data_IF_082387854597
#
_entry.id   IF_082387854597
#
_cell.length_a   1.000
_cell.length_b   1.000
_cell.length_c   1.000
_cell.angle_alpha   90.00
_cell.angle_beta   90.00
_cell.angle_gamma   90.00
#
_symmetry.space_group_name_H-M   'P 1'
#
loop_
_entity.id
_entity.type
_entity.pdbx_description
1 polymer ?
#
# COMPACT_ATOMS: atom_id res chain seq x y z
N UNK A 1 27.12 6.48 -10.72
CA UNK A 1 26.75 4.91 -10.85
C UNK A 1 25.15 5.46 -10.70
N UNK A 2 24.06 4.42 -11.78
CA UNK A 2 23.03 4.18 -11.69
C UNK A 2 22.35 4.37 -10.47
N UNK A 3 21.28 4.94 -9.84
CA UNK A 3 20.88 4.52 -8.39
C UNK A 3 19.91 3.37 -8.46
N UNK A 4 20.27 2.65 -7.92
CA UNK A 4 19.24 1.21 -8.34
C UNK A 4 18.23 0.87 -6.43
N UNK A 5 17.08 0.85 -6.66
CA UNK A 5 16.15 0.94 -5.69
C UNK A 5 15.72 -0.62 -5.61
N UNK A 6 15.67 -1.47 -4.31
CA UNK A 6 14.89 -2.79 -4.48
C UNK A 6 13.68 -2.15 -3.49
N UNK A 7 12.66 -2.63 -4.01
CA UNK A 7 10.86 -2.24 -3.72
C UNK A 7 10.34 -3.58 -3.48
N UNK A 8 9.72 -3.83 -2.32
CA UNK A 8 8.52 -4.74 -2.35
C UNK A 8 7.22 -3.66 -1.81
N UNK A 9 6.18 -4.51 -2.20
CA UNK A 9 5.03 -4.83 -1.56
C UNK A 9 3.99 -5.93 -1.18
N UNK A 10 3.81 -6.08 -0.23
CA UNK A 10 2.91 -6.75 0.76
C UNK A 10 2.13 -6.69 1.61
N UNK A 11 0.60 -7.33 1.33
CA UNK A 11 -0.44 -7.51 1.97
C UNK A 11 -0.19 -8.26 3.29
N UNK A 12 -0.12 -8.02 4.76
CA UNK A 12 0.07 -8.93 5.68
C UNK A 12 -1.04 -9.87 6.49
N UNK A 13 -2.68 -9.26 5.77
CA UNK A 13 -3.43 -9.86 6.09
C UNK A 13 -3.97 -10.34 7.88
N UNK A 14 -3.58 -8.89 8.56
CA UNK A 14 -3.28 -8.95 9.75
C UNK A 14 -4.40 -8.37 10.40
N UNK A 15 -5.94 -8.79 10.07
CA UNK A 15 -6.89 -8.47 10.81
C UNK A 15 -7.17 -8.35 12.18
N UNK A 16 -7.92 -7.11 12.98
CA UNK A 16 -7.19 -7.15 14.38
C UNK A 16 -8.48 -7.62 15.30
N UNK A 17 -9.74 -8.50 14.67
CA UNK A 17 -10.96 -9.06 15.52
C UNK A 17 -10.01 -10.35 16.43
N UNK A 18 -10.54 -10.55 17.13
CA UNK A 18 -10.13 -11.62 18.39
C UNK A 18 -10.58 -13.04 17.49
N UNK A 19 -9.79 -13.86 18.57
CA UNK A 19 -10.24 -15.33 18.15
C UNK A 19 -11.54 -15.71 18.37
N UNK A 20 -11.78 -16.71 17.96
CA UNK A 20 -11.95 -17.37 16.55
C UNK A 20 -12.35 -16.54 15.26
N UNK A 21 -11.90 -15.23 15.13
CA UNK A 21 -12.26 -14.57 13.98
C UNK A 21 -11.32 -14.15 13.47
N UNK A 22 -10.37 -14.47 13.49
CA UNK A 22 -8.82 -13.90 13.18
C UNK A 22 -7.92 -15.42 13.23
N UNK A 23 -7.00 -15.50 12.35
CA UNK A 23 -5.80 -16.60 12.37
C UNK A 23 -5.26 -16.27 13.59
N UNK A 24 -5.35 -17.69 14.09
CA UNK A 24 -4.11 -18.25 15.49
C UNK A 24 -3.08 -18.00 15.71
N UNK A 25 -2.43 -17.54 14.05
CA UNK A 25 -1.38 -16.93 13.62
C UNK A 25 -1.01 -15.88 13.49
N UNK A 26 -1.60 -14.85 13.68
CA UNK A 26 -1.50 -13.74 13.51
C UNK A 26 0.21 -12.78 14.37
N UNK A 27 0.68 -13.28 15.36
CA UNK A 27 1.04 -12.68 16.09
C UNK A 27 2.66 -13.16 14.70
N UNK A 28 2.74 -14.93 14.86
CA UNK A 28 3.65 -15.33 14.24
C UNK A 28 4.35 -15.31 13.31
N UNK A 29 2.82 -14.54 12.25
CA UNK A 29 2.83 -14.19 10.79
C UNK A 29 3.54 -12.73 10.82
N UNK A 30 3.27 -11.71 11.62
CA UNK A 30 3.79 -10.25 11.99
C UNK A 30 4.72 -10.87 12.05
N UNK A 31 5.59 -11.52 13.03
CA UNK A 31 6.98 -12.21 13.49
C UNK A 31 7.69 -11.94 12.10
N UNK A 32 7.53 -13.32 11.54
CA UNK A 32 7.66 -14.30 10.48
C UNK A 32 8.21 -12.72 9.15
N UNK A 33 7.10 -12.20 8.76
CA UNK A 33 6.80 -10.76 7.61
C UNK A 33 8.38 -9.95 8.30
N UNK A 34 8.58 -9.47 9.72
CA UNK A 34 9.57 -8.67 9.82
C UNK A 34 10.86 -9.23 9.72
N UNK A 35 11.06 -10.65 10.20
CA UNK A 35 12.14 -11.53 9.47
C UNK A 35 12.72 -11.60 8.53
N UNK A 36 11.57 -11.79 7.50
CA UNK A 36 11.80 -11.76 6.26
C UNK A 36 12.56 -10.26 5.74
N UNK A 37 12.13 -9.29 5.89
CA UNK A 37 12.03 -8.20 5.58
C UNK A 37 13.95 -7.34 5.86
N UNK A 38 13.99 -8.27 6.95
CA UNK A 38 15.31 -7.79 7.42
C UNK A 38 16.01 -9.06 6.40
N UNK A 39 16.08 -10.01 6.30
CA UNK A 39 16.83 -10.92 5.15
C UNK A 39 16.99 -10.65 3.69
N UNK A 40 16.09 -10.01 3.92
CA UNK A 40 16.23 -9.37 2.01
C UNK A 40 16.52 -7.66 1.79
N UNK A 41 17.52 -7.12 1.39
CA UNK A 41 18.16 -6.53 0.91
C UNK A 41 17.00 -5.21 0.71
N UNK A 42 15.61 -4.64 0.60
CA UNK A 42 14.59 -4.02 0.45
C UNK A 42 15.28 -2.22 0.59
N UNK A 43 15.36 -1.20 -0.04
CA UNK A 43 15.25 -0.19 0.16
C UNK A 43 13.85 0.80 0.76
N UNK A 44 12.77 0.32 0.28
CA UNK A 44 11.49 0.48 0.81
C UNK A 44 10.86 -0.52 0.24
N UNK A 45 9.82 -0.53 1.87
CA UNK A 45 8.91 -1.51 1.85
C UNK A 45 7.20 -0.68 1.76
N UNK A 46 6.67 -1.25 0.91
CA UNK A 46 5.17 -1.10 1.24
C UNK A 46 4.13 -2.04 1.86
N UNK A 47 3.57 -1.93 3.07
CA UNK A 47 2.67 -2.88 3.48
C UNK A 47 1.40 -2.52 3.45
N UNK A 48 0.13 -3.54 3.08
CA UNK A 48 -1.19 -3.35 3.36
C UNK A 48 -1.82 -4.32 4.54
N UNK A 49 -2.85 -3.98 5.13
CA UNK A 49 -3.14 -4.89 5.94
C UNK A 49 -3.11 -4.81 7.22
N UNK A 50 -1.98 -4.34 7.71
CA UNK A 50 -1.70 -3.80 9.05
C UNK A 50 -2.24 -2.96 9.38
N UNK A 51 -3.45 -3.53 10.16
CA UNK A 51 -4.81 -2.52 10.78
C UNK A 51 -4.27 -2.54 12.19
N UNK A 52 -3.95 -2.67 12.98
CA UNK A 52 -3.72 -2.56 14.31
C UNK A 52 -2.19 -1.72 14.08
N UNK A 53 -2.37 -0.44 14.95
CA UNK A 53 -1.10 0.42 15.51
C UNK A 53 -0.02 -0.39 16.08
N UNK A 54 -0.47 -1.26 17.00
CA UNK A 54 0.12 -2.64 17.77
C UNK A 54 1.02 -3.01 16.83
N UNK A 55 0.81 -3.72 15.64
CA UNK A 55 1.69 -4.09 14.49
C UNK A 55 2.31 -3.45 14.21
N UNK A 56 2.15 -2.36 13.39
CA UNK A 56 2.97 -1.36 13.12
C UNK A 56 4.09 -0.97 13.92
N UNK A 57 3.83 -0.97 15.51
CA UNK A 57 4.76 -0.24 16.32
C UNK A 57 5.94 -2.01 16.65
N UNK A 58 5.25 -3.00 17.00
CA UNK A 58 5.84 -4.17 16.16
C UNK A 58 6.91 -4.00 15.10
N UNK A 59 6.34 -4.22 14.45
CA UNK A 59 7.52 -4.22 12.86
C UNK A 59 8.29 -3.06 13.21
N UNK A 60 7.94 -2.12 13.04
CA UNK A 60 9.19 -0.94 13.39
C UNK A 60 10.03 -0.81 14.17
N UNK A 61 9.51 -1.57 15.38
CA UNK A 61 10.81 -2.11 16.43
C UNK A 61 11.55 -3.03 15.95
N UNK A 62 10.89 -3.76 15.23
CA UNK A 62 12.15 -4.92 14.76
C UNK A 62 13.00 -4.67 13.12
N UNK A 63 12.30 -3.38 12.88
CA UNK A 63 13.25 -3.00 11.59
C UNK A 63 13.74 -1.67 11.81
N UNK A 64 14.02 -0.97 12.42
CA UNK A 64 14.59 0.18 13.34
C UNK A 64 16.04 0.40 12.95
N UNK A 65 16.81 -0.76 12.82
CA UNK A 65 18.27 -1.06 12.77
C UNK A 65 18.50 -1.05 10.84
N UNK A 66 17.43 -1.74 10.41
CA UNK A 66 17.48 -1.64 8.72
C UNK A 66 16.40 -0.75 8.15
N UNK A 67 15.68 -0.35 8.40
CA UNK A 67 14.83 0.57 7.89
C UNK A 67 14.50 1.69 8.91
N UNK A 68 15.42 2.85 9.35
CA UNK A 68 15.37 3.97 10.10
C UNK A 68 14.25 4.89 9.75
N UNK A 69 13.67 4.27 9.00
CA UNK A 69 12.32 5.63 8.47
C UNK A 69 11.02 4.85 8.28
N UNK A 70 10.10 5.29 8.97
CA UNK A 70 8.97 4.66 8.67
C UNK A 70 7.57 5.60 8.68
N UNK A 71 6.39 5.36 8.50
CA UNK A 71 5.55 6.26 8.39
C UNK A 71 3.80 5.40 8.28
N UNK A 72 3.18 5.55 9.31
CA UNK A 72 1.72 4.74 9.47
C UNK A 72 0.54 6.18 8.44
N UNK A 73 -0.25 5.17 7.84
CA UNK A 73 -1.23 6.11 7.26
C UNK A 73 -2.36 6.02 7.68
N UNK A 74 -2.96 6.72 9.01
CA UNK A 74 -4.19 6.92 9.80
C UNK A 74 -5.12 7.02 8.93
N UNK A 75 -6.53 6.71 8.83
CA UNK A 75 -7.10 6.52 8.31
C UNK A 75 -9.15 6.44 8.29
N UNK A 76 -10.10 6.79 8.86
CA UNK A 76 -11.09 6.52 8.49
C UNK A 76 -11.23 5.83 10.21
N UNK A 77 -12.15 4.58 10.53
CA UNK A 77 -12.54 4.28 11.95
C UNK A 77 -11.12 3.10 12.64
N UNK A 78 -10.86 2.18 11.31
CA UNK A 78 -10.01 1.12 11.71
C UNK A 78 -8.58 1.56 11.55
N UNK A 79 -8.21 2.36 10.95
CA UNK A 79 -7.04 3.03 9.98
C UNK A 79 -7.19 2.55 8.35
N UNK A 80 -5.69 2.31 7.70
CA UNK A 80 -5.79 2.50 6.46
C UNK A 80 -5.40 1.13 6.18
N UNK A 81 -4.66 0.30 7.03
CA UNK A 81 -3.80 -0.78 7.21
C UNK A 81 -2.56 -0.31 5.74
N UNK A 82 -2.14 0.50 5.76
CA UNK A 82 -1.10 1.21 4.84
C UNK A 82 -0.03 1.69 5.29
N UNK A 83 1.07 0.83 5.56
CA UNK A 83 2.52 1.59 5.97
C UNK A 83 3.60 1.22 5.20
N UNK A 84 4.34 2.23 5.24
CA UNK A 84 5.96 2.07 4.59
C UNK A 84 7.17 2.27 5.64
N UNK A 85 8.32 1.63 5.22
CA UNK A 85 9.33 1.69 5.40
C UNK A 85 10.10 1.51 4.73
N UNK A 86 11.67 2.76 4.86
CA UNK A 86 12.62 3.07 4.00
C UNK A 86 13.83 2.99 5.04
N UNK A 87 14.54 2.76 4.04
CA UNK A 87 16.30 2.89 4.50
C UNK A 87 16.40 4.23 4.53
N UNK A 88 15.86 4.89 3.80
CA UNK A 88 16.22 6.70 3.05
C UNK A 88 15.33 7.50 4.15
N UNK A 89 16.13 8.25 3.89
CA UNK A 89 14.62 9.48 5.05
C UNK A 89 13.36 9.78 4.00
N UNK A 90 12.27 9.75 5.04
CA UNK A 90 11.28 10.18 4.47
C UNK A 90 10.92 11.84 4.73
N UNK A 91 10.82 12.36 4.06
CA UNK A 91 10.71 14.49 4.41
C UNK A 91 9.16 14.83 3.64
N UNK A 92 8.34 14.12 3.29
CA UNK A 92 6.92 14.04 3.46
C UNK A 92 6.18 13.32 3.25
N UNK A 93 4.78 13.29 3.56
CA UNK A 93 3.67 12.68 3.28
C UNK A 93 2.81 13.44 3.30
N UNK A 94 1.77 12.05 2.40
CA UNK A 94 0.33 13.04 1.79
C UNK A 94 -0.85 11.62 1.57
N UNK A 95 -1.88 11.45 2.10
CA UNK A 95 -2.77 10.46 2.01
C UNK A 95 -3.44 11.19 1.58
N UNK A 96 -4.26 10.06 0.21
CA UNK A 96 -5.71 10.24 -0.40
C UNK A 96 -6.74 9.18 0.12
N UNK A 97 -7.93 9.49 1.00
CA UNK A 97 -8.94 8.52 1.11
C UNK A 97 -9.44 8.41 -0.35
N UNK A 98 -9.72 7.34 -0.70
CA UNK A 98 -11.05 7.08 -1.48
C UNK A 98 -12.55 7.43 -1.30
N UNK A 99 -13.19 7.66 -1.92
CA UNK A 99 -14.22 8.23 -2.02
C UNK A 99 -15.26 7.55 -1.76
N UNK A 100 -15.15 5.74 -2.66
CA UNK A 100 -16.12 5.40 -2.70
C UNK A 100 -15.62 3.55 -2.53
N UNK A 101 -16.00 3.27 -0.90
CA UNK A 101 -14.97 2.34 0.18
C UNK A 101 -16.06 1.04 -0.24
N UNK A 102 -17.17 0.64 -0.41
CA UNK A 102 -18.19 -0.33 -0.43
C UNK A 102 -19.44 0.26 0.17
N UNK A 103 -20.06 -0.54 0.27
CA UNK A 103 -21.44 -0.40 0.90
C UNK A 103 -21.72 -0.44 2.78
N UNK A 104 -22.34 0.53 3.23
CA UNK A 104 -22.24 0.74 4.99
C UNK A 104 -23.24 -0.21 5.89
N UNK A 105 -23.83 -0.89 4.58
CA UNK A 105 -24.89 -2.05 5.28
C UNK A 105 -24.25 -3.63 4.91
N UNK A 106 -23.39 -3.41 4.55
CA UNK A 106 -22.47 -5.17 4.24
C UNK A 106 -21.35 -4.47 5.23
N UNK A 107 -21.87 -5.22 6.61
CA UNK A 107 -20.95 -5.08 7.80
C UNK A 107 -20.24 -5.99 7.67
N UNK A 108 -20.28 -7.59 7.19
CA UNK A 108 -19.24 -8.54 6.98
C UNK A 108 -18.63 -8.58 5.88
N UNK A 109 -18.30 -7.30 4.94
CA UNK A 109 -17.17 -6.98 3.96
C UNK A 109 -16.56 -5.51 4.70
N UNK A 110 -15.64 -5.64 5.48
CA UNK A 110 -14.82 -4.55 6.62
C UNK A 110 -14.58 -3.26 5.71
N UNK A 111 -14.23 -3.81 4.01
CA UNK A 111 -13.72 -2.47 3.26
C UNK A 111 -14.17 -1.07 3.46
N UNK A 112 -15.59 -0.75 3.92
CA UNK A 112 -16.05 0.30 4.32
C UNK A 112 -15.70 0.97 5.77
N UNK A 113 -15.27 -0.02 6.46
CA UNK A 113 -14.83 0.58 7.62
C UNK A 113 -13.04 0.33 7.78
N UNK A 114 -12.56 -0.16 6.70
CA UNK A 114 -11.29 0.19 6.53
C UNK A 114 -11.00 1.23 5.64
N UNK A 115 -10.02 2.19 6.28
CA UNK A 115 -9.88 3.28 4.94
C UNK A 115 -9.02 2.95 4.04
N UNK A 116 -9.53 2.58 3.05
CA UNK A 116 -9.06 2.54 1.43
C UNK A 116 -8.43 3.42 1.17
N UNK A 117 -7.45 3.59 0.00
CA UNK A 117 -6.35 5.10 -0.21
C UNK A 117 -5.08 4.68 -0.63
N UNK A 118 -4.40 5.77 -0.95
CA UNK A 118 -3.53 5.91 -1.33
C UNK A 118 -2.19 6.34 -0.56
N UNK A 119 -1.21 5.96 0.48
CA UNK A 119 -0.25 6.96 0.84
C UNK A 119 0.84 7.75 -0.33
N UNK A 120 1.61 8.80 0.10
CA UNK A 120 2.55 9.19 -0.33
C UNK A 120 3.41 9.17 0.30
N UNK A 121 4.24 9.15 0.38
CA UNK A 121 5.68 9.40 1.14
C UNK A 121 6.40 9.72 0.13
N UNK A 122 7.41 11.02 0.19
CA UNK A 122 8.77 11.72 -0.71
C UNK A 122 9.87 11.49 0.33
N UNK A 123 10.89 10.84 -0.65
CA UNK A 123 12.00 10.69 -0.07
C UNK A 123 13.50 11.28 -0.73
N UNK A 124 14.40 11.36 -0.06
CA UNK A 124 15.38 11.87 -0.43
C UNK A 124 16.52 10.69 -0.51
N UNK A 125 16.97 10.31 -1.71
CA UNK A 125 18.18 9.74 -2.07
C UNK A 125 19.65 10.73 -2.45
N UNK A 126 20.72 10.84 -1.75
CA UNK A 126 21.42 11.47 -2.55
C UNK A 126 20.59 12.87 -3.07
N UNK A 127 20.78 13.17 -4.39
CA UNK A 127 20.61 14.74 -5.03
C UNK A 127 19.00 14.13 -5.26
N UNK A 128 18.51 12.89 -5.21
CA UNK A 128 17.03 12.35 -6.00
C UNK A 128 15.88 12.61 -4.81
N UNK A 129 14.71 13.03 -5.42
CA UNK A 129 13.36 13.11 -4.72
C UNK A 129 12.93 12.22 -5.47
N UNK A 130 12.25 10.83 -4.65
CA UNK A 130 11.74 9.70 -5.23
C UNK A 130 10.04 9.89 -4.20
N UNK A 131 9.55 10.11 -5.15
CA UNK A 131 7.52 9.66 -4.81
C UNK A 131 7.29 8.35 -4.73
N UNK A 132 7.11 7.87 -3.18
CA UNK A 132 6.35 6.21 -3.47
C UNK A 132 5.49 6.30 -2.84
N UNK A 133 4.31 5.60 -4.06
CA UNK A 133 2.48 5.21 -3.20
C UNK A 133 2.65 4.33 -2.94
N UNK A 134 2.10 4.26 -2.06
CA UNK A 134 1.44 2.60 -1.15
C UNK A 134 -0.03 2.85 -1.26
N UNK A 135 -0.80 1.80 -2.13
CA UNK A 135 -2.06 1.81 -2.10
C UNK A 135 -2.52 0.26 -2.37
N UNK A 136 -4.04 0.78 -1.46
CA UNK A 136 -4.71 -0.43 -1.29
C UNK A 136 -5.92 -0.45 -1.64
N UNK A 137 -6.94 -0.80 -2.64
CA UNK A 137 -7.98 -1.06 -2.97
C UNK A 137 -8.83 -1.58 -2.35
N UNK A 138 -9.81 -1.23 -2.81
CA UNK A 138 -11.17 -2.56 -2.26
C UNK A 138 -10.95 -3.38 -3.04
N UNK A 139 -11.60 -4.64 -2.22
CA UNK A 139 -11.12 -6.42 -2.67
C UNK A 139 -12.19 -6.68 -3.45
N UNK A 140 -11.76 -7.31 -4.48
CA UNK A 140 -12.66 -8.30 -5.11
C UNK A 140 -12.88 -9.95 -4.03
N UNK A 141 -14.14 -9.99 -4.16
CA UNK A 141 -14.78 -11.24 -3.14
C UNK A 141 -14.95 -12.35 -3.75
N UNK A 142 -15.34 -11.58 -4.96
CA UNK A 142 -15.79 -12.66 -5.89
C UNK A 142 -15.73 -12.00 -7.82
N UNK A 143 -14.81 -12.93 -8.33
CA UNK A 143 -14.89 -12.60 -9.77
C UNK A 143 -15.91 -13.25 -10.85
N UNK A 144 -16.86 -13.78 -10.45
CA UNK A 144 -17.94 -14.10 -11.11
C UNK A 144 -19.09 -13.34 -10.93
N UNK A 145 -19.28 -12.61 -9.69
CA UNK A 145 -20.36 -11.41 -9.08
C UNK A 145 -19.64 -10.36 -8.39
N UNK A 146 -18.96 -9.38 -8.88
CA UNK A 146 -18.44 -8.76 -8.05
C UNK A 146 -19.57 -7.08 -8.39
N UNK A 147 -19.86 -7.07 -7.11
CA UNK A 147 -20.58 -6.09 -6.97
C UNK A 147 -19.78 -4.36 -7.03
N UNK A 148 -18.31 -4.95 -6.51
CA UNK A 148 -17.55 -3.62 -6.27
C UNK A 148 -16.69 -3.16 -7.46
N UNK A 149 -16.83 -3.81 -8.70
CA UNK A 149 -16.32 -3.38 -9.83
C UNK A 149 -16.18 -1.81 -9.56
N UNK A 150 -17.69 -1.33 -10.03
CA UNK A 150 -17.44 0.06 -9.94
C UNK A 150 -17.32 1.09 -8.92
N UNK A 151 -16.48 0.46 -7.65
CA UNK A 151 -15.57 0.75 -6.72
C UNK A 151 -14.42 0.64 -7.07
N UNK A 152 -13.84 -0.17 -7.26
CA UNK A 152 -12.58 -0.39 -7.87
C UNK A 152 -12.59 0.68 -9.02
N UNK A 153 -12.83 0.55 -9.77
CA UNK A 153 -12.96 1.61 -10.87
C UNK A 153 -12.66 3.22 -10.30
N UNK A 154 -13.67 3.60 -9.63
CA UNK A 154 -13.92 4.69 -9.27
C UNK A 154 -12.29 5.07 -8.62
N UNK A 155 -11.81 4.04 -7.57
CA UNK A 155 -10.72 4.10 -6.94
C UNK A 155 -9.80 4.46 -7.65
N UNK A 156 -9.30 3.24 -8.54
CA UNK A 156 -8.33 3.36 -9.75
C UNK A 156 -8.10 4.55 -10.67
N UNK A 157 -9.60 5.41 -11.06
CA UNK A 157 -9.52 6.97 -11.74
C UNK A 157 -9.02 8.15 -10.03
N UNK A 158 -9.41 7.66 -9.31
CA UNK A 158 -8.66 8.64 -7.91
C UNK A 158 -7.57 8.34 -7.54
N UNK A 159 -6.99 7.09 -7.76
CA UNK A 159 -5.67 6.59 -7.28
C UNK A 159 -4.65 7.49 -8.41
N UNK A 160 -5.57 7.32 -9.92
CA UNK A 160 -4.04 8.31 -11.07
C UNK A 160 -4.24 9.34 -11.49
N UNK A 161 -5.33 9.88 -10.88
CA UNK A 161 -5.43 11.32 -11.15
C UNK A 161 -4.31 12.05 -8.80
N UNK A 162 -4.53 11.34 -8.28
CA UNK A 162 -3.74 11.49 -7.15
C UNK A 162 -2.15 11.13 -7.50
N UNK A 163 -1.79 10.55 -8.11
CA UNK A 163 -0.51 10.28 -8.66
C UNK A 163 -0.14 11.25 -9.34
N UNK A 164 -0.99 11.48 -10.72
CA UNK A 164 -0.16 12.49 -11.51
C UNK A 164 -0.09 13.94 -11.45
N UNK A 165 -1.14 14.27 -10.16
CA UNK A 165 -0.93 15.63 -9.38
C UNK A 165 -0.19 16.21 -8.54
N UNK A 166 0.59 14.84 -7.91
CA UNK A 166 1.91 15.24 -7.03
C UNK A 166 2.71 14.60 -7.40
N UNK A 167 2.73 13.87 -8.38
CA UNK A 167 4.05 13.26 -8.77
C UNK A 167 5.12 14.54 -9.88
N UNK A 168 4.57 15.80 -9.84
CA UNK A 168 5.43 16.84 -10.43
C UNK A 168 6.78 17.42 -10.46
N UNK A 169 6.89 17.21 -9.00
CA UNK A 169 8.22 17.48 -8.27
C UNK A 169 8.99 16.74 -7.67
N UNK A 170 9.09 15.09 -8.37
CA UNK A 170 9.83 14.26 -7.99
C UNK A 170 10.36 13.93 -9.30
N UNK A 171 12.03 13.67 -9.29
CA UNK A 171 12.88 12.92 -10.04
C UNK A 171 12.73 11.61 -10.83
N UNK A 172 11.69 10.60 -9.72
CA UNK A 172 11.16 9.40 -10.01
C UNK A 172 9.73 9.18 -9.25
N UNK A 173 8.67 8.20 -9.52
CA UNK A 173 8.06 8.30 -9.00
C UNK A 173 7.49 6.54 -8.90
N UNK A 174 7.32 5.74 -8.14
CA UNK A 174 7.08 4.48 -7.68
C UNK A 174 6.21 4.48 -7.46
N UNK A 175 4.77 3.42 -7.71
CA UNK A 175 3.68 2.93 -7.20
C UNK A 175 3.54 1.60 -6.95
N UNK A 176 3.15 1.15 -5.63
CA UNK A 176 2.88 -0.01 -5.40
C UNK A 176 1.55 -0.53 -4.39
N UNK A 177 1.44 -1.70 -4.09
CA UNK A 177 0.63 -1.89 -3.40
C UNK A 177 -0.77 -3.14 -3.78
N UNK A 178 -1.75 -3.36 -2.78
CA UNK A 178 -2.62 -4.45 -3.45
C UNK A 178 -3.94 -3.62 -3.78
N UNK A 179 -3.76 -3.56 -4.94
CA UNK A 179 -4.83 -3.46 -6.14
C UNK A 179 -6.08 -4.00 -6.58
N UNK A 180 -5.91 -5.38 -5.77
CA UNK A 180 -7.05 -6.16 -5.96
C UNK A 180 -7.90 -6.17 -7.66
N UNK A 181 -7.25 -6.15 -8.45
CA UNK A 181 -7.05 -5.82 -9.89
C UNK A 181 -6.20 -6.70 -10.30
N UNK A 182 -7.04 -7.52 -11.66
CA UNK A 182 -5.66 -8.49 -12.51
C UNK A 182 -5.40 -7.64 -13.51
N UNK A 183 -4.10 -7.87 -14.13
CA UNK A 183 -3.87 -6.93 -15.37
C UNK A 183 -4.22 -6.76 -16.64
N UNK A 184 -4.96 -7.55 -16.76
CA UNK A 184 -6.54 -7.13 -17.81
C UNK A 184 -7.64 -6.41 -18.01
N UNK A 185 -7.44 -6.14 -16.67
CA UNK A 185 -8.84 -5.28 -16.14
C UNK A 185 -8.81 -3.78 -16.54
N UNK A 186 -9.85 -3.39 -17.27
CA UNK A 186 -10.39 -1.81 -17.12
C UNK A 186 -9.46 -0.65 -15.94
N UNK A 187 -9.67 -1.12 -14.92
CA UNK A 187 -9.22 -0.49 -13.73
C UNK A 187 -7.74 -0.58 -13.99
N UNK A 188 -7.28 -1.56 -14.08
CA UNK A 188 -5.67 -1.37 -14.02
C UNK A 188 -5.16 -0.34 -15.43
N UNK A 189 -5.39 -0.80 -16.25
CA UNK A 189 -5.69 0.47 -17.73
C UNK A 189 -5.81 1.82 -17.70
N UNK A 190 -6.80 1.96 -16.37
CA UNK A 190 -6.61 3.58 -16.14
C UNK A 190 -5.61 3.82 -15.15
N UNK A 191 -5.42 3.39 -14.50
CA UNK A 191 -4.23 3.80 -13.53
C UNK A 191 -2.70 3.55 -14.34
N UNK A 192 -2.71 2.95 -15.30
CA UNK A 192 -1.17 3.05 -16.32
C UNK A 192 -1.45 4.31 -16.92
N UNK A 193 -2.47 4.23 -17.68
CA UNK A 193 -2.39 5.17 -19.01
C UNK A 193 -3.13 6.77 -18.07
N UNK A 194 -3.61 6.85 -17.34
CA UNK A 194 -3.59 8.50 -16.57
C UNK A 194 -2.98 8.67 -15.99
N UNK A 195 -1.95 7.87 -15.03
CA UNK A 195 -0.65 8.12 -14.75
C UNK A 195 0.36 8.18 -15.36
N UNK A 196 0.89 7.97 -16.56
CA UNK A 196 1.65 7.62 -17.74
C UNK A 196 2.73 7.16 -16.71
N UNK A 197 1.96 5.68 -15.95
CA UNK A 197 2.80 4.50 -15.33
C UNK A 197 3.45 3.60 -16.84
N UNK A 198 4.70 2.89 -16.01
CA UNK A 198 5.24 1.49 -16.97
C UNK A 198 4.73 0.47 -15.97
N UNK A 199 4.81 -0.43 -16.37
CA UNK A 199 4.60 -1.60 -15.54
C UNK A 199 5.70 -2.70 -15.49
N UNK A 200 6.47 -3.02 -14.22
CA UNK A 200 7.57 -3.21 -13.60
C UNK A 200 7.90 -4.55 -14.18
N UNK A 201 6.76 -5.51 -14.41
CA UNK A 201 7.07 -6.96 -14.59
C UNK A 201 7.05 -6.99 -16.32
N UNK A 202 6.36 -6.22 -16.94
CA UNK A 202 6.36 -5.77 -18.45
C UNK A 202 7.94 -5.44 -18.88
N UNK A 203 7.73 -4.50 -18.11
CA UNK A 203 9.53 -3.78 -18.29
C UNK A 203 11.15 -4.62 -17.52
N UNK A 204 10.90 -5.48 -17.10
CA UNK A 204 12.31 -6.28 -16.75
C UNK A 204 13.24 -6.33 -17.71
N UNK A 205 14.59 -5.83 -17.61
CA UNK A 205 15.42 -5.60 -18.29
C UNK A 205 15.63 -7.28 -18.33
#
# INVERSE_FOLDING_TARGET
MPLILRVVSLNCWALPLPWPFRSSDHALRIKKIGEALLQNEYDIVALEEVWGEGDFLRLQKALKDAYAYSYYFHSGFTGSGICVFSRHPIVSTLMHRFTLNGFAHHIHRGDWFGGKGVGLVEIEIEQYRINFYAAHLHAEYDPNKDPYLPHRLAQAFELAQFVKHTSYSADALILAGDFNIEPDNLAYQLIVKNANLRDAWIQKP
#
